data_IF_917837226602
#
_entry.id   IF_917837226602
#
_cell.length_a   1.000
_cell.length_b   1.000
_cell.length_c   1.000
_cell.angle_alpha   90.00
_cell.angle_beta   90.00
_cell.angle_gamma   90.00
#
_symmetry.space_group_name_H-M   'P 1'
#
loop_
_entity.id
_entity.type
_entity.pdbx_description
1 polymer ?
#
# COMPACT_ATOMS: atom_id res chain seq x y z
N UNK A 1 22.09 41.34 -16.11
CA UNK A 1 23.32 40.50 -15.92
C UNK A 1 22.71 39.41 -15.34
N UNK A 2 22.52 38.36 -15.58
CA UNK A 2 21.94 36.70 -15.03
C UNK A 2 23.08 36.43 -14.69
N UNK A 3 23.80 35.84 -13.74
CA UNK A 3 24.62 34.90 -13.06
C UNK A 3 24.33 33.92 -12.98
N UNK A 4 25.01 32.81 -14.16
CA UNK A 4 24.57 31.23 -14.14
C UNK A 4 25.33 30.84 -13.10
N UNK A 5 23.95 30.39 -11.71
CA UNK A 5 24.49 29.38 -10.88
C UNK A 5 25.26 28.05 -11.41
N UNK A 6 26.11 27.60 -11.53
CA UNK A 6 26.79 26.50 -11.69
C UNK A 6 26.23 25.29 -10.76
N UNK A 7 25.79 24.58 -11.52
CA UNK A 7 25.10 23.27 -11.09
C UNK A 7 26.16 22.41 -11.05
N UNK A 8 26.33 22.39 -9.32
CA UNK A 8 27.53 21.11 -8.98
C UNK A 8 26.85 19.76 -9.52
N UNK A 9 27.61 19.55 -10.44
CA UNK A 9 27.31 17.88 -10.77
C UNK A 9 27.53 16.84 -9.45
N UNK A 10 26.70 16.41 -8.86
CA UNK A 10 26.77 15.31 -8.32
C UNK A 10 27.29 14.20 -8.94
N UNK A 11 28.95 14.14 -8.38
CA UNK A 11 29.82 13.13 -8.28
C UNK A 11 28.94 11.72 -8.23
N UNK A 12 28.51 10.60 -8.88
CA UNK A 12 27.90 9.58 -8.79
C UNK A 12 28.87 8.24 -8.36
N UNK A 13 28.67 8.05 -7.25
CA UNK A 13 29.91 7.04 -6.89
C UNK A 13 28.75 5.99 -6.70
N UNK A 14 30.03 4.90 -7.21
CA UNK A 14 29.72 3.42 -7.85
C UNK A 14 30.41 2.76 -6.55
N UNK A 15 29.83 1.25 -5.98
CA UNK A 15 30.64 0.74 -5.29
C UNK A 15 31.38 -0.60 -6.25
N UNK A 16 31.94 -1.25 -6.33
CA UNK A 16 33.00 -1.97 -6.84
C UNK A 16 33.24 -2.80 -6.30
N UNK A 17 33.09 -4.17 -6.17
CA UNK A 17 33.80 -5.40 -5.64
C UNK A 17 34.83 -5.78 -6.18
N UNK A 18 35.67 -5.78 -5.87
CA UNK A 18 37.60 -5.95 -6.27
C UNK A 18 37.67 -7.46 -5.68
N UNK A 19 38.68 -8.75 -6.23
CA UNK A 19 39.62 -9.29 -6.43
C UNK A 19 40.85 -9.04 -6.53
N UNK A 20 42.21 -9.42 -5.53
CA UNK A 20 43.33 -8.94 -5.92
C UNK A 20 43.95 -10.22 -5.11
N UNK A 21 45.48 -9.83 -5.42
CA UNK A 21 46.30 -10.72 -4.56
C UNK A 21 47.39 -9.67 -3.26
N UNK A 22 47.75 -9.92 -2.32
CA UNK A 22 48.69 -9.07 -1.77
C UNK A 22 49.92 -9.39 -2.14
N UNK A 23 50.79 -8.60 -1.62
CA UNK A 23 52.31 -9.29 -1.43
C UNK A 23 52.81 -10.66 -1.35
N UNK A 24 51.90 -11.10 -0.48
CA UNK A 24 52.45 -12.22 -0.02
C UNK A 24 51.65 -13.14 -1.08
N UNK A 25 51.37 -13.43 -2.31
CA UNK A 25 50.43 -13.71 -2.92
C UNK A 25 49.13 -14.33 -2.38
N UNK A 26 48.58 -13.97 -1.08
CA UNK A 26 46.84 -14.29 -0.78
C UNK A 26 45.95 -13.78 -1.24
N UNK A 27 44.84 -14.48 -1.71
CA UNK A 27 43.72 -13.50 -1.84
C UNK A 27 43.39 -12.58 -1.29
N UNK A 28 42.87 -11.70 -1.67
CA UNK A 28 42.41 -10.33 -0.84
C UNK A 28 40.89 -10.02 -1.51
N UNK A 29 40.16 -9.98 -1.10
CA UNK A 29 38.84 -9.52 -1.82
C UNK A 29 38.02 -8.55 -0.99
N UNK A 30 37.43 -7.20 -1.28
CA UNK A 30 36.79 -6.10 -0.80
C UNK A 30 36.19 -5.89 -1.48
N UNK A 31 35.00 -4.33 -1.04
CA UNK A 31 33.93 -3.50 -2.42
C UNK A 31 34.97 -2.02 -1.47
N UNK A 32 34.50 -1.20 -2.41
CA UNK A 32 35.21 0.24 -2.29
C UNK A 32 34.17 1.36 -3.43
N UNK A 33 34.12 1.92 -2.74
CA UNK A 33 33.27 3.46 -3.48
C UNK A 33 34.25 4.11 -4.37
N UNK A 34 33.63 4.46 -5.72
CA UNK A 34 34.64 5.36 -6.46
C UNK A 34 33.48 5.57 -7.23
N UNK A 35 33.95 6.86 -7.91
CA UNK A 35 33.38 7.47 -9.31
C UNK A 35 33.83 6.67 -10.35
N UNK A 36 34.57 5.67 -10.77
CA UNK A 36 34.77 4.62 -11.98
C UNK A 36 36.01 3.65 -11.52
N UNK A 37 35.76 2.47 -12.29
CA UNK A 37 36.85 1.82 -12.26
C UNK A 37 38.49 2.10 -12.11
N UNK A 38 38.73 3.33 -13.15
CA UNK A 38 40.11 3.69 -13.03
C UNK A 38 40.34 4.35 -11.51
N UNK A 39 39.80 4.54 -10.79
CA UNK A 39 40.12 5.31 -9.17
C UNK A 39 40.49 4.06 -8.07
N UNK A 40 39.12 3.00 -8.44
CA UNK A 40 39.54 1.89 -7.79
C UNK A 40 40.55 0.93 -8.00
N UNK A 41 41.58 0.90 -9.31
CA UNK A 41 42.33 0.03 -9.62
C UNK A 41 43.74 0.92 -9.49
N UNK A 42 43.61 2.64 -9.06
CA UNK A 42 44.65 3.67 -8.43
C UNK A 42 44.69 3.42 -7.28
N UNK A 43 43.70 2.98 -6.21
CA UNK A 43 43.92 2.75 -5.09
C UNK A 43 44.38 1.69 -4.68
N UNK A 44 43.70 0.38 -5.23
CA UNK A 44 44.38 -1.08 -4.94
C UNK A 44 46.03 -0.96 -5.32
N UNK A 45 46.23 -0.30 -6.21
CA UNK A 45 47.96 -0.27 -6.79
C UNK A 45 48.46 0.47 -5.61
N UNK A 46 48.13 1.83 -5.24
CA UNK A 46 48.84 2.31 -4.24
C UNK A 46 48.94 1.41 -2.93
N UNK A 47 48.31 0.52 -2.39
CA UNK A 47 48.01 -0.34 -1.39
C UNK A 47 48.64 -1.59 -1.74
N UNK A 48 49.11 -1.64 -2.45
CA UNK A 48 50.48 -2.81 -3.16
C UNK A 48 49.27 -3.93 -3.65
N UNK A 49 48.38 -4.05 -3.64
CA UNK A 49 47.41 -5.32 -4.03
C UNK A 49 47.59 -5.64 -5.79
N UNK A 50 47.74 -6.87 -5.96
CA UNK A 50 47.79 -6.97 -7.70
C UNK A 50 46.02 -7.08 -7.57
N UNK A 51 45.94 -6.58 -8.80
CA UNK A 51 44.51 -6.89 -8.97
C UNK A 51 43.68 -8.02 -10.09
N UNK A 52 43.15 -8.81 -9.66
CA UNK A 52 42.86 -9.47 -10.56
C UNK A 52 41.24 -9.41 -10.96
N UNK A 53 39.92 -9.13 -10.69
CA UNK A 53 39.01 -8.95 -11.17
C UNK A 53 38.69 -7.67 -10.49
N UNK A 54 38.15 -6.58 -10.95
CA UNK A 54 36.93 -5.49 -10.86
C UNK A 54 35.63 -5.31 -11.04
N UNK A 55 34.44 -5.54 -10.17
CA UNK A 55 33.30 -5.77 -11.14
C UNK A 55 32.57 -4.20 -10.32
N UNK A 56 32.26 -3.83 -11.55
CA UNK A 56 31.32 -2.65 -10.96
C UNK A 56 30.01 -3.48 -10.39
N UNK A 57 29.92 -3.43 -9.43
CA UNK A 57 28.29 -4.04 -8.49
C UNK A 57 27.44 -3.38 -8.82
N UNK A 58 26.64 -4.43 -9.86
CA UNK A 58 25.33 -3.42 -10.34
C UNK A 58 24.57 -3.42 -9.25
N UNK A 59 24.28 -1.94 -8.54
CA UNK A 59 23.68 -1.81 -7.71
C UNK A 59 21.96 -2.56 -8.10
N UNK A 60 21.89 -4.68 -7.73
CA UNK A 60 20.70 -4.88 -7.52
C UNK A 60 19.88 -3.80 -7.47
N UNK A 61 19.09 -3.66 -7.85
CA UNK A 61 17.61 -3.18 -8.03
C UNK A 61 17.25 -3.47 -6.70
N UNK A 62 17.43 -3.06 -5.47
CA UNK A 62 17.65 -3.49 -4.31
C UNK A 62 15.90 -3.22 -3.96
N UNK A 63 15.22 -4.45 -3.35
CA UNK A 63 13.79 -4.24 -3.27
C UNK A 63 13.43 -3.18 -2.93
N UNK A 64 11.89 -2.53 -3.64
CA UNK A 64 11.08 -1.80 -2.99
C UNK A 64 10.97 -1.66 -1.50
N UNK A 65 11.43 -0.80 -0.67
CA UNK A 65 11.36 -0.66 0.41
C UNK A 65 9.44 -0.74 0.91
N UNK A 66 9.00 -1.42 1.76
CA UNK A 66 7.79 -1.69 1.89
C UNK A 66 6.87 -1.38 3.51
N UNK A 67 5.70 -1.17 3.67
CA UNK A 67 5.36 -0.47 4.57
C UNK A 67 5.65 -1.52 5.74
N UNK A 68 5.70 -2.90 5.42
CA UNK A 68 5.94 -4.03 6.06
C UNK A 68 7.65 -4.24 6.51
N UNK A 69 8.23 -3.99 5.69
CA UNK A 69 9.63 -3.51 6.37
C UNK A 69 10.04 -2.43 7.31
N UNK A 70 9.26 -1.50 6.90
CA UNK A 70 9.60 -0.14 7.93
C UNK A 70 8.37 -0.51 9.14
N UNK A 71 7.21 -1.65 9.36
CA UNK A 71 6.92 -1.75 10.12
C UNK A 71 7.94 -2.81 11.42
N UNK A 72 8.20 -3.35 10.77
CA UNK A 72 8.99 -4.57 11.02
C UNK A 72 10.33 -4.04 12.00
N UNK A 73 10.99 -3.04 11.35
CA UNK A 73 12.18 -1.58 11.25
C UNK A 73 11.78 -1.00 12.54
N UNK A 74 10.57 -0.54 12.99
CA UNK A 74 10.23 0.06 14.05
C UNK A 74 10.18 -0.77 15.49
N UNK A 75 9.40 -1.72 15.06
CA UNK A 75 9.54 -2.96 16.29
C UNK A 75 10.68 -3.51 16.72
N UNK A 76 11.56 -3.54 15.94
CA UNK A 76 12.65 -4.14 16.48
C UNK A 76 13.69 -3.15 16.93
N UNK A 77 14.01 -1.69 16.33
CA UNK A 77 14.41 -0.63 16.90
C UNK A 77 13.57 -0.28 18.37
N UNK A 78 12.16 -0.21 18.52
CA UNK A 78 11.40 -0.21 20.04
C UNK A 78 12.07 -1.40 20.85
N UNK A 79 12.32 -2.28 20.30
CA UNK A 79 12.55 -3.66 21.10
C UNK A 79 13.89 -3.70 21.93
N UNK A 80 15.22 -2.90 20.91
CA UNK A 80 16.16 -2.65 21.07
C UNK A 80 16.04 -2.02 22.43
N UNK A 81 15.52 -0.29 21.57
CA UNK A 81 15.93 0.61 23.07
C UNK A 81 15.26 0.52 24.38
N UNK A 82 14.07 -0.60 24.54
CA UNK A 82 13.42 -1.00 25.46
C UNK A 82 14.22 -2.09 26.32
N UNK A 83 15.43 -2.73 26.02
CA UNK A 83 16.26 -3.38 26.43
C UNK A 83 17.43 -2.87 26.91
N UNK A 84 17.66 -1.45 26.48
CA UNK A 84 18.85 -0.35 27.04
C UNK A 84 19.89 -0.42 25.79
N UNK A 85 19.60 -0.75 24.84
CA UNK A 85 20.58 -0.73 23.40
C UNK A 85 20.94 0.86 22.96
N UNK A 86 22.10 1.50 22.96
CA UNK A 86 21.89 2.78 22.00
C UNK A 86 21.61 2.14 21.03
N UNK A 87 20.81 3.97 20.54
CA UNK A 87 20.39 4.03 19.01
C UNK A 87 21.01 3.80 18.19
N UNK A 88 21.78 4.16 17.78
CA UNK A 88 22.80 4.20 16.92
C UNK A 88 23.37 2.86 16.67
N UNK A 89 23.76 2.39 18.19
CA UNK A 89 23.71 0.58 17.74
C UNK A 89 22.68 -0.55 17.40
N UNK A 90 21.83 0.05 17.60
CA UNK A 90 20.09 -0.62 17.29
C UNK A 90 19.70 -0.43 15.95
N UNK A 91 20.36 1.00 15.16
CA UNK A 91 20.60 1.08 13.88
C UNK A 91 21.03 0.19 13.38
N UNK A 92 22.53 -0.25 13.65
CA UNK A 92 23.82 -0.72 13.09
C UNK A 92 22.75 -1.95 13.09
N UNK A 93 22.83 -2.83 14.47
CA UNK A 93 21.86 -4.27 14.52
C UNK A 93 20.95 -4.62 13.41
N UNK A 94 19.96 -3.63 13.58
CA UNK A 94 18.72 -3.92 12.25
C UNK A 94 18.81 -3.65 10.96
N UNK A 95 20.17 -2.54 10.60
CA UNK A 95 20.48 -2.31 9.05
C UNK A 95 21.29 -3.05 8.50
N UNK A 96 22.26 -3.90 9.18
CA UNK A 96 22.89 -4.86 8.65
C UNK A 96 22.54 -6.28 9.05
N UNK A 97 21.30 -6.54 9.79
CA UNK A 97 20.65 -7.73 9.99
C UNK A 97 19.56 -8.06 8.56
N UNK A 98 19.08 -6.69 8.20
CA UNK A 98 17.73 -6.67 7.11
C UNK A 98 18.19 -7.17 6.29
N UNK A 99 17.12 -8.47 5.80
CA UNK A 99 16.86 -8.95 4.65
C UNK A 99 17.14 -7.91 2.87
N UNK A 100 16.26 -7.06 3.26
CA UNK A 100 16.17 -6.10 2.40
C UNK A 100 17.45 -4.98 1.80
N UNK A 101 18.41 -5.10 0.97
CA UNK A 101 19.19 -4.11 0.68
C UNK A 101 19.04 -2.95 1.02
N UNK A 102 17.58 -2.40 0.43
CA UNK A 102 17.17 -1.20 0.05
C UNK A 102 16.94 -0.43 1.48
N UNK A 103 16.08 -1.95 2.22
CA UNK A 103 16.02 -0.98 3.76
C UNK A 103 17.10 -1.23 4.33
N UNK A 104 18.05 -1.57 4.55
CA UNK A 104 19.79 -1.72 4.92
C UNK A 104 20.58 -0.42 4.60
N UNK A 105 20.11 0.16 3.38
CA UNK A 105 20.84 1.53 3.12
C UNK A 105 20.32 2.16 3.59
N UNK A 106 18.83 2.45 3.61
CA UNK A 106 18.04 3.45 4.18
C UNK A 106 18.53 3.86 5.92
N UNK A 107 18.40 2.94 6.51
CA UNK A 107 19.14 2.65 7.81
C UNK A 107 20.05 3.21 7.88
N UNK A 108 20.96 2.90 7.02
CA UNK A 108 22.62 3.18 7.52
C UNK A 108 22.82 4.45 6.99
N UNK A 109 21.89 5.10 6.04
CA UNK A 109 22.21 6.48 5.56
C UNK A 109 21.03 7.23 6.70
N UNK A 110 20.54 7.25 7.28
CA UNK A 110 19.49 7.62 8.64
C UNK A 110 20.22 7.79 9.71
N UNK A 111 21.18 6.37 10.14
CA UNK A 111 22.39 6.62 11.04
C UNK A 111 23.28 7.19 10.96
N UNK A 112 23.76 7.40 9.67
CA UNK A 112 25.03 8.41 9.63
C UNK A 112 24.74 9.68 9.53
N UNK A 113 23.15 10.24 8.92
CA UNK A 113 22.86 11.75 8.79
C UNK A 113 22.93 11.74 10.95
N UNK A 114 22.36 10.68 11.47
CA UNK A 114 22.25 11.12 13.12
C UNK A 114 23.58 11.59 13.64
N UNK A 115 24.72 10.41 13.36
CA UNK A 115 25.91 10.50 13.50
C UNK A 115 26.60 11.72 13.42
N UNK A 116 26.05 12.57 12.17
CA UNK A 116 26.45 13.97 11.89
C UNK A 116 25.99 15.00 12.86
N UNK A 117 25.35 14.40 13.86
CA UNK A 117 24.96 15.60 14.37
C UNK A 117 22.89 15.87 14.54
N UNK A 118 22.40 15.60 13.22
CA UNK A 118 21.25 15.87 12.71
C UNK A 118 20.27 15.06 13.89
N UNK A 119 19.01 15.70 14.22
CA UNK A 119 17.87 14.92 15.35
C UNK A 119 17.68 14.02 14.53
N UNK A 120 17.17 13.21 15.03
CA UNK A 120 16.36 12.06 14.76
C UNK A 120 15.01 12.10 13.66
N UNK A 121 13.83 13.21 14.33
CA UNK A 121 13.21 13.56 13.69
C UNK A 121 13.62 14.34 12.16
N UNK A 122 14.46 15.45 11.99
CA UNK A 122 14.62 15.48 10.58
C UNK A 122 15.45 14.44 9.38
N UNK A 123 16.14 13.80 10.23
CA UNK A 123 16.73 12.45 9.72
C UNK A 123 15.80 11.41 9.09
N UNK A 124 14.99 11.48 9.60
CA UNK A 124 13.43 10.65 9.03
C UNK A 124 12.42 11.35 7.86
N UNK A 125 12.78 12.56 8.54
CA UNK A 125 11.96 13.70 7.50
C UNK A 125 12.49 13.73 5.71
N UNK A 126 13.66 13.48 5.64
CA UNK A 126 14.40 13.47 4.44
C UNK A 126 14.10 12.62 3.58
N UNK A 127 12.98 11.84 4.18
CA UNK A 127 12.95 9.87 3.55
C UNK A 127 10.98 9.83 3.56
N UNK A 128 10.14 10.61 3.09
CA UNK A 128 9.19 11.47 3.44
C UNK A 128 8.20 10.42 2.76
N UNK A 129 8.74 9.37 1.51
CA UNK A 129 8.26 8.49 1.16
C UNK A 129 8.12 6.86 2.11
N UNK A 130 8.54 7.26 3.11
CA UNK A 130 8.58 5.74 3.99
C UNK A 130 8.17 5.90 5.13
N UNK A 131 8.35 7.14 5.57
CA UNK A 131 8.00 7.82 7.10
C UNK A 131 7.29 9.34 7.18
N UNK A 132 6.16 8.96 7.05
CA UNK A 132 5.00 9.91 7.43
C UNK A 132 5.02 10.99 8.26
N UNK A 133 4.81 12.01 8.18
CA UNK A 133 4.33 13.30 8.96
C UNK A 133 4.07 12.86 10.51
N UNK A 134 2.99 11.55 11.03
CA UNK A 134 2.89 10.98 11.93
C UNK A 134 4.36 10.31 12.45
N UNK A 135 4.79 9.94 12.16
CA UNK A 135 6.11 8.73 12.49
C UNK A 135 7.11 9.61 12.50
N UNK A 136 7.16 10.92 11.95
CA UNK A 136 8.68 12.15 12.52
C UNK A 136 8.18 12.83 13.53
N UNK A 137 6.50 13.40 13.41
CA UNK A 137 6.20 14.00 14.93
C UNK A 137 6.06 13.27 16.03
N UNK A 138 6.18 12.14 16.24
CA UNK A 138 5.90 10.64 17.37
C UNK A 138 7.68 10.79 17.61
N UNK A 139 8.53 10.59 16.78
CA UNK A 139 9.96 10.49 17.26
C UNK A 139 10.52 11.63 17.44
N UNK A 140 10.19 12.52 16.95
CA UNK A 140 10.53 14.10 17.31
C UNK A 140 10.47 14.20 18.93
N UNK A 141 8.58 14.29 19.18
CA UNK A 141 8.18 14.33 20.38
C UNK A 141 8.87 13.59 21.11
N UNK A 142 9.45 12.19 21.59
CA UNK A 142 10.00 11.20 22.26
C UNK A 142 11.67 11.74 22.17
N UNK A 143 11.94 11.83 20.86
CA UNK A 143 13.45 12.71 21.03
C UNK A 143 13.30 13.77 22.31
N UNK A 144 12.57 14.81 21.90
CA UNK A 144 12.42 16.20 22.50
C UNK A 144 12.01 15.76 24.57
N UNK A 145 11.65 15.34 24.92
CA UNK A 145 11.05 14.80 25.91
C UNK A 145 11.86 13.56 26.08
N UNK A 146 12.81 12.98 25.33
CA UNK A 146 13.93 11.95 26.47
C UNK A 146 13.16 10.36 27.17
N UNK A 147 11.65 10.28 26.07
CA UNK A 147 11.23 8.94 26.40
C UNK A 147 10.56 8.55 24.67
N UNK A 148 11.79 8.48 24.07
CA UNK A 148 11.87 7.91 22.36
C UNK A 148 11.51 6.35 22.47
N UNK A 149 12.13 5.57 23.77
CA UNK A 149 11.53 4.18 23.51
C UNK A 149 10.15 4.16 24.02
N UNK A 150 9.68 4.86 24.94
CA UNK A 150 7.99 4.67 24.90
C UNK A 150 7.43 4.80 23.75
N UNK A 151 7.78 6.19 22.60
CA UNK A 151 6.97 6.41 21.68
C UNK A 151 7.29 5.58 20.67
N UNK A 152 8.40 5.01 20.48
CA UNK A 152 8.94 4.20 19.24
C UNK A 152 7.81 2.79 19.59
N UNK A 153 7.84 2.24 20.78
CA UNK A 153 7.12 1.12 20.90
C UNK A 153 5.22 1.52 20.50
N UNK A 154 4.79 2.55 21.09
CA UNK A 154 3.58 2.85 20.30
C UNK A 154 3.40 2.81 19.17
N UNK A 155 4.14 3.87 18.54
CA UNK A 155 4.67 3.97 16.36
C UNK A 155 4.50 2.50 16.29
N UNK A 156 5.70 1.45 16.66
CA UNK A 156 5.40 0.31 16.44
C UNK A 156 4.18 -0.51 16.56
N UNK A 157 3.56 0.01 17.52
CA UNK A 157 2.48 -0.72 17.94
C UNK A 157 1.24 -0.65 17.25
N UNK A 158 0.76 0.99 16.74
CA UNK A 158 0.20 1.60 15.78
C UNK A 158 0.35 1.12 14.20
N UNK A 159 2.05 0.76 13.52
CA UNK A 159 2.41 0.93 12.55
C UNK A 159 1.94 -0.79 12.16
N UNK A 160 1.81 -1.91 13.77
CA UNK A 160 1.15 -3.11 12.82
C UNK A 160 -0.05 -3.07 12.66
N UNK A 161 -1.17 -2.25 13.71
CA UNK A 161 -2.45 -2.49 13.68
C UNK A 161 -2.93 -2.20 12.50
N UNK A 162 -2.43 -0.60 11.81
CA UNK A 162 -2.59 -0.67 10.26
C UNK A 162 -2.31 -1.14 9.54
N UNK A 163 -0.78 -1.84 9.69
CA UNK A 163 -0.62 -2.96 8.43
C UNK A 163 -1.28 -4.27 8.56
N UNK A 164 -1.93 -4.78 9.67
CA UNK A 164 -3.05 -5.81 10.36
C UNK A 164 -4.40 -5.46 9.42
N UNK A 165 -4.69 -4.16 9.57
CA UNK A 165 -6.11 -3.59 8.59
C UNK A 165 -6.14 -3.73 7.01
N UNK A 166 -4.88 -3.49 6.82
CA UNK A 166 -4.57 -3.18 5.22
C UNK A 166 -4.24 -4.71 4.79
N UNK A 167 -3.66 -5.42 5.54
CA UNK A 167 -3.63 -7.00 5.02
C UNK A 167 -5.16 -8.19 5.52
N UNK A 168 -6.01 -7.44 6.13
CA UNK A 168 -7.12 -8.54 6.38
C UNK A 168 -7.77 -7.60 4.86
N UNK A 169 -7.61 -6.58 4.79
CA UNK A 169 -8.49 -6.08 3.64
C UNK A 169 -8.18 -7.13 1.99
N UNK A 170 -6.91 -6.68 2.38
CA UNK A 170 -6.28 -7.23 0.83
C UNK A 170 -6.17 -8.94 0.89
N UNK A 171 -6.08 -9.55 1.59
CA UNK A 171 -6.45 -11.07 1.75
C UNK A 171 -7.87 -11.48 1.35
N UNK A 172 -9.13 -10.53 1.98
CA UNK A 172 -10.51 -11.05 1.46
C UNK A 172 -10.74 -10.67 0.28
N UNK A 173 -9.80 -9.77 -0.23
CA UNK A 173 -10.67 -9.06 -1.65
C UNK A 173 -10.22 -10.66 -2.69
N UNK A 174 -8.65 -10.98 -2.46
CA UNK A 174 -7.48 -11.88 -3.15
C UNK A 174 -8.77 -12.93 -3.45
N UNK A 175 -9.49 -13.95 -2.82
CA UNK A 175 -10.36 -15.05 -3.43
C UNK A 175 -11.49 -14.51 -4.69
N UNK A 176 -12.53 -13.16 -4.18
CA UNK A 176 -13.18 -12.86 -5.16
C UNK A 176 -12.71 -12.77 -6.74
N UNK A 177 -11.33 -11.60 -6.28
CA UNK A 177 -10.43 -11.28 -7.64
C UNK A 177 -10.15 -12.58 -8.47
N UNK A 178 -9.46 -13.84 -8.01
CA UNK A 178 -9.17 -14.57 -8.22
C UNK A 178 -9.89 -15.72 -9.16
N UNK A 179 -10.83 -15.70 -8.58
CA UNK A 179 -12.46 -15.90 -9.13
C UNK A 179 -12.97 -15.58 -10.08
N UNK A 180 -13.10 -14.38 -10.79
CA UNK A 180 -13.45 -13.49 -11.48
C UNK A 180 -12.55 -13.36 -12.66
N UNK A 181 -11.09 -13.55 -12.31
CA UNK A 181 -9.75 -13.92 -13.17
C UNK A 181 -10.37 -15.51 -14.00
N UNK A 182 -10.13 -16.55 -13.30
CA UNK A 182 -10.88 -17.44 -13.85
C UNK A 182 -12.04 -17.78 -14.51
N UNK A 183 -12.89 -16.96 -14.07
CA UNK A 183 -14.15 -16.79 -15.23
C UNK A 183 -14.29 -16.02 -16.07
N UNK A 184 -13.40 -15.16 -16.60
CA UNK A 184 -13.48 -14.31 -18.04
C UNK A 184 -12.27 -14.96 -18.37
N UNK A 185 -11.55 -15.98 -17.95
CA UNK A 185 -10.55 -16.77 -18.77
C UNK A 185 -11.45 -17.93 -19.28
N UNK A 186 -12.62 -18.49 -18.44
CA UNK A 186 -12.88 -19.67 -18.84
C UNK A 186 -14.41 -18.89 -19.95
N UNK A 187 -14.84 -18.01 -19.74
CA UNK A 187 -15.53 -17.29 -20.68
C UNK A 187 -15.05 -16.99 -22.16
N UNK A 188 -13.66 -16.47 -22.03
CA UNK A 188 -12.94 -16.12 -23.08
C UNK A 188 -12.86 -16.98 -24.00
N UNK A 189 -12.13 -18.76 -23.17
CA UNK A 189 -12.35 -20.22 -24.06
C UNK A 189 -13.28 -20.54 -24.57
N UNK A 190 -14.62 -20.02 -23.77
CA UNK A 190 -15.83 -21.05 -24.48
C UNK A 190 -16.08 -20.03 -26.02
N UNK A 191 -16.07 -18.42 -25.69
CA UNK A 191 -16.41 -17.70 -26.56
C UNK A 191 -15.82 -18.02 -27.81
N UNK A 192 -14.16 -17.76 -27.95
CA UNK A 192 -13.35 -18.09 -28.91
C UNK A 192 -12.64 -19.60 -29.81
N UNK A 193 -13.28 -20.50 -28.73
CA UNK A 193 -12.92 -22.01 -29.44
C UNK A 193 -14.37 -22.71 -29.37
N UNK A 194 -15.11 -22.87 -27.86
CA UNK A 194 -15.89 -23.74 -28.17
C UNK A 194 -17.35 -23.35 -29.29
N UNK A 195 -17.65 -22.25 -28.59
CA UNK A 195 -18.97 -21.69 -29.67
C UNK A 195 -18.80 -21.62 -31.32
N UNK A 196 -17.75 -21.11 -32.12
CA UNK A 196 -17.11 -21.34 -33.12
C UNK A 196 -17.62 -22.81 -34.11
N UNK A 197 -16.79 -23.71 -32.55
CA UNK A 197 -17.29 -24.98 -33.51
C UNK A 197 -18.72 -26.03 -33.50
N UNK A 198 -18.98 -25.36 -32.67
CA UNK A 198 -20.57 -25.58 -32.29
C UNK A 198 -21.73 -25.00 -33.57
N UNK A 199 -21.20 -23.38 -33.79
CA UNK A 199 -21.62 -23.09 -34.81
C UNK A 199 -21.52 -23.73 -36.37
N UNK A 200 -20.49 -24.22 -36.81
CA UNK A 200 -20.31 -25.51 -38.01
C UNK A 200 -20.58 -26.66 -37.78
N UNK A 201 -21.37 -27.31 -36.78
CA UNK A 201 -22.06 -27.95 -36.36
C UNK A 201 -23.47 -27.59 -36.73
N UNK A 202 -23.85 -26.37 -36.39
CA UNK A 202 -25.43 -26.32 -36.32
C UNK A 202 -25.23 -25.79 -37.84
N UNK A 203 -24.35 -25.37 -38.53
CA UNK A 203 -24.57 -24.98 -39.82
C UNK A 203 -25.04 -26.60 -41.13
N UNK A 204 -24.28 -27.37 -40.80
CA UNK A 204 -24.90 -28.53 -41.02
C UNK A 204 -25.73 -29.47 -41.27
N UNK A 205 -26.19 -28.95 -39.98
CA UNK A 205 -28.31 -29.31 -40.20
C UNK A 205 -29.20 -28.49 -40.50
N UNK A 206 -28.26 -27.32 -41.19
CA UNK A 206 -29.60 -26.48 -41.85
C UNK A 206 -30.77 -26.36 -41.05
N UNK A 207 -31.00 -26.31 -39.72
CA UNK A 207 -32.32 -25.61 -39.21
C UNK A 207 -32.43 -24.61 -38.38
N UNK A 208 -33.73 -23.61 -38.05
CA UNK A 208 -33.21 -22.00 -37.89
C UNK A 208 -33.11 -22.58 -36.21
N UNK A 209 -32.18 -21.65 -36.01
CA UNK A 209 -31.36 -21.43 -34.96
C UNK A 209 -32.68 -20.50 -33.57
N UNK A 210 -32.68 -21.10 -32.27
CA UNK A 210 -33.38 -19.95 -31.42
C UNK A 210 -32.62 -18.78 -31.15
N UNK A 211 -33.12 -17.48 -31.23
CA UNK A 211 -32.77 -16.52 -30.83
C UNK A 211 -31.87 -16.36 -29.35
N UNK A 212 -31.54 -16.96 -28.37
CA UNK A 212 -30.69 -17.21 -27.39
C UNK A 212 -29.16 -17.68 -28.04
N UNK A 213 -29.50 -18.57 -29.22
CA UNK A 213 -28.40 -19.07 -29.22
C UNK A 213 -27.82 -18.12 -30.70
N UNK A 214 -28.73 -17.83 -31.54
CA UNK A 214 -27.70 -16.70 -32.26
C UNK A 214 -27.54 -15.06 -31.52
N UNK A 215 -28.11 -14.72 -30.43
CA UNK A 215 -27.05 -13.39 -29.50
C UNK A 215 -25.71 -14.47 -28.71
N UNK A 216 -25.80 -15.39 -28.53
CA UNK A 216 -24.56 -16.03 -28.10
C UNK A 216 -23.91 -15.90 -29.44
N UNK A 217 -23.90 -16.87 -30.41
CA UNK A 217 -22.71 -16.58 -31.85
C UNK A 217 -22.75 -15.28 -31.83
N UNK A 218 -23.57 -13.84 -32.15
CA UNK A 218 -23.19 -12.80 -32.48
C UNK A 218 -21.80 -12.40 -31.82
N UNK A 219 -22.30 -12.30 -30.21
CA UNK A 219 -21.44 -12.28 -29.25
C UNK A 219 -19.89 -13.08 -29.28
N UNK A 220 -20.16 -14.02 -29.80
CA UNK A 220 -18.85 -15.00 -29.88
C UNK A 220 -18.08 -14.35 -31.18
N UNK A 221 -18.80 -14.19 -32.12
CA UNK A 221 -18.04 -13.99 -33.59
C UNK A 221 -17.48 -12.20 -33.63
N UNK A 222 -17.94 -11.55 -32.25
CA UNK A 222 -17.34 -10.54 -31.87
C UNK A 222 -16.24 -9.86 -31.64
N UNK A 223 -16.33 -10.89 -30.23
CA UNK A 223 -15.08 -11.55 -30.04
C UNK A 223 -14.10 -12.12 -30.29
N UNK A 224 -14.50 -13.31 -31.13
CA UNK A 224 -13.46 -13.79 -31.60
C UNK A 224 -13.18 -12.13 -32.73
N UNK A 225 -13.18 -11.63 -33.73
CA UNK A 225 -13.21 -10.75 -34.61
C UNK A 225 -12.25 -10.17 -34.06
N UNK A 226 -12.80 -9.38 -32.80
CA UNK A 226 -12.07 -8.17 -32.02
C UNK A 226 -10.85 -8.68 -30.77
N UNK A 227 -10.93 -9.72 -30.58
CA UNK A 227 -10.31 -10.80 -29.29
C UNK A 227 -9.07 -9.77 -29.22
N UNK A 228 -8.01 -9.42 -29.71
CA UNK A 228 -6.52 -8.16 -29.75
C UNK A 228 -7.07 -6.80 -29.51
N UNK A 229 -8.27 -6.52 -30.28
CA UNK A 229 -8.51 -5.00 -29.29
C UNK A 229 -9.22 -5.15 -27.96
N UNK A 230 -10.23 -5.71 -27.87
CA UNK A 230 -10.66 -6.43 -26.26
C UNK A 230 -9.77 -6.23 -25.35
N UNK A 231 -9.07 -6.96 -25.28
CA UNK A 231 -7.89 -7.76 -24.52
C UNK A 231 -6.98 -6.57 -24.11
N UNK A 232 -6.22 -6.50 -25.49
CA UNK A 232 -5.35 -5.14 -25.39
C UNK A 232 -6.35 -4.04 -25.17
N UNK A 233 -7.22 -3.25 -25.16
CA UNK A 233 -7.93 -2.25 -25.17
C UNK A 233 -8.22 -2.32 -23.91
N UNK A 234 -8.67 -3.57 -23.08
CA UNK A 234 -8.98 -3.64 -21.99
C UNK A 234 -7.37 -3.64 -20.68
N UNK A 235 -6.45 -4.09 -21.10
CA UNK A 235 -5.23 -3.65 -20.59
C UNK A 235 -4.72 -2.09 -20.75
N UNK A 236 -4.86 -1.91 -22.14
CA UNK A 236 -4.27 -0.54 -21.63
C UNK A 236 -5.15 0.79 -20.86
N UNK A 237 -6.81 0.11 -21.10
CA UNK A 237 -8.00 1.00 -19.89
C UNK A 237 -7.34 0.80 -18.57
N UNK A 238 -7.07 -0.59 -18.09
CA UNK A 238 -6.77 -0.69 -16.62
C UNK A 238 -5.32 -0.08 -16.27
N UNK A 239 -4.04 -0.08 -17.13
CA UNK A 239 -3.17 0.49 -16.82
C UNK A 239 -3.22 2.01 -17.30
N UNK A 240 -4.01 2.81 -17.81
CA UNK A 240 -4.41 4.39 -17.87
C UNK A 240 -5.05 4.79 -16.84
N UNK A 241 -6.16 3.88 -16.38
CA UNK A 241 -7.04 3.92 -15.13
C UNK A 241 -5.76 4.34 -13.68
N UNK A 242 -5.14 3.34 -13.29
CA UNK A 242 -4.15 3.02 -12.43
C UNK A 242 -3.45 4.37 -12.72
N UNK A 243 -2.53 4.12 -13.38
CA UNK A 243 -1.73 5.27 -14.11
C UNK A 243 -2.33 7.11 -13.33
N UNK A 244 -3.36 7.22 -13.97
CA UNK A 244 -4.65 8.48 -13.94
C UNK A 244 -4.41 8.40 -12.18
N UNK A 245 -5.36 7.23 -11.55
CA UNK A 245 -5.39 7.44 -10.37
C UNK A 245 -4.53 7.57 -10.08
N UNK A 246 -2.83 7.19 -9.84
CA UNK A 246 -2.08 7.35 -8.66
C UNK A 246 -1.75 8.89 -8.96
N UNK A 247 -1.77 9.38 -10.59
CA UNK A 247 -1.02 10.90 -10.78
C UNK A 247 -1.74 11.86 -10.36
N UNK A 248 -3.64 11.53 -10.42
CA UNK A 248 -4.35 12.94 -10.20
C UNK A 248 -5.26 13.31 -9.14
N UNK A 249 -4.97 14.07 -8.21
CA UNK A 249 -5.50 14.42 -7.09
C UNK A 249 -7.18 14.12 -7.56
N UNK A 250 -7.80 15.02 -8.58
CA UNK A 250 -9.08 15.00 -8.94
C UNK A 250 -9.51 13.92 -9.06
N UNK A 251 -9.07 12.60 -9.47
CA UNK A 251 -9.44 10.90 -9.97
C UNK A 251 -9.42 10.18 -8.65
N UNK A 252 -8.21 11.01 -7.86
CA UNK A 252 -8.84 10.32 -6.43
C UNK A 252 -9.54 10.48 -5.06
N UNK A 253 -10.03 12.15 -5.18
CA UNK A 253 -11.15 12.44 -4.80
C UNK A 253 -12.27 12.02 -4.99
N UNK A 254 -12.47 11.46 -6.57
CA UNK A 254 -13.65 11.68 -7.01
C UNK A 254 -13.75 9.49 -6.28
N UNK A 255 -12.64 9.23 -6.68
CA UNK A 255 -12.79 7.52 -6.48
C UNK A 255 -13.12 7.71 -4.83
N UNK A 256 -12.22 7.95 -4.31
CA UNK A 256 -13.13 8.44 -2.66
C UNK A 256 -14.25 8.47 -2.26
N UNK A 257 -14.64 9.68 -3.03
CA UNK A 257 -16.18 9.81 -3.06
C UNK A 257 -16.94 8.48 -3.51
N UNK A 258 -16.65 7.89 -4.46
CA UNK A 258 -17.91 7.02 -5.58
C UNK A 258 -17.48 5.65 -4.07
N UNK A 259 -16.43 5.30 -3.58
CA UNK A 259 -16.08 4.23 -2.90
C UNK A 259 -17.06 4.20 -1.72
N UNK A 260 -17.17 5.11 -0.92
CA UNK A 260 -18.11 5.24 0.37
C UNK A 260 -19.82 4.95 -0.15
N UNK A 261 -20.33 5.29 -1.57
CA UNK A 261 -21.43 4.81 -1.47
C UNK A 261 -21.60 4.22 -2.51
N UNK A 262 -20.48 2.93 -2.37
CA UNK A 262 -21.12 1.87 -2.91
C UNK A 262 -21.68 0.78 -1.79
N UNK A 263 -22.22 -0.10 -1.81
CA UNK A 263 -23.29 -0.67 -0.37
C UNK A 263 -21.97 -1.81 -0.23
N UNK A 264 -22.00 -2.14 0.90
CA UNK A 264 -20.89 -3.25 1.45
C UNK A 264 -19.48 -2.45 1.60
N UNK A 265 -18.97 -2.33 0.39
CA UNK A 265 -17.39 -1.65 0.55
C UNK A 265 -17.48 -0.07 1.19
N UNK A 266 -18.55 0.61 0.83
CA UNK A 266 -18.22 1.70 1.26
C UNK A 266 -18.54 1.88 2.97
N UNK A 267 -19.10 0.73 3.70
CA UNK A 267 -19.12 0.40 5.15
C UNK A 267 -18.19 0.48 5.80
N UNK A 268 -16.93 -0.66 5.06
CA UNK A 268 -15.72 -0.92 4.94
C UNK A 268 -14.78 0.00 5.00
N UNK A 269 -15.02 0.99 3.80
CA UNK A 269 -13.90 1.79 4.07
C UNK A 269 -14.20 3.25 5.25
N UNK A 270 -15.76 3.28 5.49
CA UNK A 270 -15.90 4.35 6.47
C UNK A 270 -15.67 3.51 7.79
N UNK A 271 -15.98 2.43 8.15
CA UNK A 271 -14.77 1.84 9.57
C UNK A 271 -13.51 2.32 9.43
N UNK A 272 -12.95 1.52 8.50
CA UNK A 272 -11.49 1.67 8.58
C UNK A 272 -10.63 3.03 8.48
N UNK A 273 -11.79 4.01 7.74
CA UNK A 273 -10.88 5.10 8.17
C UNK A 273 -11.14 5.80 9.22
N UNK A 274 -12.33 5.31 10.09
CA UNK A 274 -12.96 5.73 11.45
C UNK A 274 -11.46 5.41 12.28
N UNK A 275 -11.52 4.34 12.51
CA UNK A 275 -10.48 2.86 13.16
C UNK A 275 -8.86 3.90 12.80
N UNK A 276 -8.57 4.18 11.61
CA UNK A 276 -7.13 4.62 11.64
C UNK A 276 -7.38 5.79 12.03
N UNK A 277 -8.46 7.06 12.21
CA UNK A 277 -8.52 8.02 12.46
C UNK A 277 -8.53 8.23 14.22
N UNK A 278 -9.01 7.76 14.58
CA UNK A 278 -9.22 7.54 16.09
C UNK A 278 -8.07 6.95 16.95
N UNK A 279 -7.31 5.71 15.94
CA UNK A 279 -6.33 5.08 16.46
C UNK A 279 -5.14 6.15 16.77
N UNK A 280 -5.24 6.82 15.35
CA UNK A 280 -3.69 7.68 15.11
C UNK A 280 -3.94 8.87 15.95
N UNK A 281 -5.34 9.38 16.06
CA UNK A 281 -5.06 10.45 17.59
C UNK A 281 -4.68 10.44 18.83
N UNK A 282 -5.68 9.25 19.14
CA UNK A 282 -5.17 8.15 20.41
C UNK A 282 -3.58 8.24 21.03
N UNK A 283 -3.12 7.58 19.83
CA UNK A 283 -1.60 7.39 19.91
C UNK A 283 -0.67 8.51 20.00
N UNK A 284 -1.12 9.82 19.03
CA UNK A 284 -0.76 11.46 19.27
C UNK A 284 -0.95 12.05 20.67
N UNK A 285 -2.53 11.63 20.92
CA UNK A 285 -2.49 12.93 22.08
C UNK A 285 -1.75 11.99 23.21
N UNK A 286 -1.56 10.59 23.66
CA UNK A 286 -1.17 10.06 24.32
C UNK A 286 0.48 9.79 24.26
N UNK A 287 1.56 10.41 23.24
CA UNK A 287 2.28 10.97 23.17
C UNK A 287 2.65 12.75 23.86
N UNK A 288 1.65 13.04 24.07
CA UNK A 288 1.90 14.16 24.46
C UNK A 288 1.85 15.28 23.36
N UNK A 289 1.15 15.17 22.10
CA UNK A 289 1.80 16.35 20.90
C UNK A 289 0.09 17.09 21.09
N UNK A 290 0.58 18.14 20.71
CA UNK A 290 -0.87 19.28 21.14
C UNK A 290 -1.71 18.65 20.09
N UNK A 291 -3.03 19.06 20.67
CA UNK A 291 -4.79 18.21 19.54
C UNK A 291 -4.53 18.91 18.20
N UNK A 292 -4.25 20.31 17.70
CA UNK A 292 -4.13 21.08 16.78
C UNK A 292 -3.07 20.45 15.81
N UNK A 293 -1.81 20.09 16.55
CA UNK A 293 -0.80 19.46 15.43
C UNK A 293 -1.04 18.45 15.03
N UNK A 294 -1.67 17.37 16.07
CA UNK A 294 -1.82 16.14 16.31
C UNK A 294 -3.19 15.50 14.63
N UNK A 295 -4.13 16.53 15.18
CA UNK A 295 -5.28 16.70 14.30
C UNK A 295 -4.57 16.88 12.18
N UNK A 296 -3.42 17.64 11.95
CA UNK A 296 -2.66 17.71 11.15
C UNK A 296 -2.23 16.48 10.67
N UNK A 297 -1.87 15.32 11.30
CA UNK A 297 -1.16 14.20 11.14
C UNK A 297 -2.59 13.14 10.90
N UNK A 298 -3.19 13.34 11.68
CA UNK A 298 -4.68 12.77 11.50
C UNK A 298 -5.00 12.83 10.28
N UNK A 299 -5.29 13.59 9.71
CA UNK A 299 -5.53 14.17 8.42
C UNK A 299 -4.99 13.19 7.66
N UNK A 300 -3.63 13.27 7.47
CA UNK A 300 -3.14 12.48 6.12
C UNK A 300 -3.26 10.90 6.46
N UNK A 301 -3.44 10.08 7.79
CA UNK A 301 -3.85 9.15 8.06
C UNK A 301 -4.98 8.39 7.82
N UNK A 302 -5.87 8.65 8.02
CA UNK A 302 -7.32 8.89 8.01
C UNK A 302 -7.68 7.95 6.49
N UNK A 303 -6.94 8.29 5.00
CA UNK A 303 -6.43 7.41 4.01
C UNK A 303 -8.04 7.48 3.38
N UNK A 304 -9.33 8.98 2.82
CA UNK A 304 -9.92 8.74 2.63
C UNK A 304 -10.25 10.46 2.42
N UNK A 305 -10.08 11.05 1.40
CA UNK A 305 -10.55 12.55 1.34
C UNK A 305 -11.39 12.98 1.88
N UNK A 306 -12.34 12.68 2.25
CA UNK A 306 -13.90 13.10 2.63
C UNK A 306 -13.22 13.12 4.17
N UNK A 307 -12.89 12.61 4.84
CA UNK A 307 -12.32 12.34 6.62
C UNK A 307 -10.81 13.53 6.31
N UNK A 308 -10.19 13.43 5.42
CA UNK A 308 -8.84 14.85 5.62
C UNK A 308 -9.50 16.33 5.20
N UNK A 309 -10.69 15.86 4.77
CA UNK A 309 -11.54 17.76 4.61
C UNK A 309 -11.96 17.63 5.80
N UNK A 310 -12.97 17.06 6.24
CA UNK A 310 -13.05 17.14 7.49
C UNK A 310 -12.23 17.26 8.80
N UNK A 311 -11.08 16.34 8.74
CA UNK A 311 -10.64 16.66 9.87
C UNK A 311 -9.56 18.10 9.87
N UNK A 312 -9.18 18.68 8.36
CA UNK A 312 -8.60 19.98 8.91
C UNK A 312 -9.47 20.67 8.87
N UNK A 313 -11.01 20.60 8.56
CA UNK A 313 -11.78 21.77 9.52
C UNK A 313 -12.20 21.46 10.89
N UNK A 314 -11.85 20.64 11.04
CA UNK A 314 -11.70 20.15 12.51
C UNK A 314 -10.49 20.79 13.16
N UNK A 315 -9.83 21.12 12.11
CA UNK A 315 -7.96 21.31 12.60
C UNK A 315 -8.34 22.89 12.80
N UNK A 316 -9.07 23.60 12.13
CA UNK A 316 -9.36 25.22 12.10
C UNK A 316 -10.34 25.68 13.01
N UNK A 317 -10.96 24.65 13.35
CA UNK A 317 -11.93 25.00 14.50
C UNK A 317 -11.50 25.16 15.78
N UNK A 318 -10.70 24.05 16.20
CA UNK A 318 -10.13 23.75 17.78
C UNK A 318 -9.05 24.82 17.34
N UNK A 319 -8.16 25.20 16.29
CA UNK A 319 -7.34 26.12 16.78
C UNK A 319 -7.56 27.84 17.13
N UNK A 320 -9.30 27.45 16.78
CA UNK A 320 -9.67 29.19 17.07
C UNK A 320 -10.46 29.06 18.18
N UNK A 321 -10.45 27.73 19.04
CA UNK A 321 -10.68 27.54 20.69
C UNK A 321 -12.35 26.65 20.56
N UNK A 322 -12.82 26.50 19.60
CA UNK A 322 -13.99 25.37 19.75
C UNK A 322 -13.31 24.02 20.26
N UNK A 323 -14.36 23.27 20.82
CA UNK A 323 -13.89 21.84 21.23
C UNK A 323 -13.58 21.21 20.20
N UNK A 324 -13.01 20.36 20.36
CA UNK A 324 -13.11 18.87 19.56
C UNK A 324 -14.50 18.29 18.85
N UNK A 325 -15.12 18.21 20.38
CA UNK A 325 -16.94 17.64 20.31
C UNK A 325 -17.58 18.14 18.84
N UNK A 326 -17.78 19.09 19.36
CA UNK A 326 -18.07 20.77 18.94
C UNK A 326 -18.00 20.35 17.22
N UNK A 327 -16.57 20.68 16.95
CA UNK A 327 -16.36 20.39 15.83
C UNK A 327 -16.29 19.08 14.95
N UNK A 328 -16.73 18.23 15.49
CA UNK A 328 -16.86 16.73 14.98
C UNK A 328 -18.53 16.50 14.91
N UNK A 329 -19.40 17.01 15.61
CA UNK A 329 -20.62 17.19 15.44
C UNK A 329 -20.44 17.86 14.11
N UNK A 330 -20.25 19.33 14.08
CA UNK A 330 -20.11 20.03 12.59
C UNK A 330 -19.85 19.60 11.30
N UNK A 331 -18.96 18.08 11.35
CA UNK A 331 -18.70 17.90 10.11
C UNK A 331 -19.45 16.60 9.58
N UNK A 332 -20.33 16.38 10.40
CA UNK A 332 -21.56 14.68 9.91
C UNK A 332 -20.46 13.84 9.16
N UNK A 333 -19.33 13.29 9.44
CA UNK A 333 -19.01 12.03 8.99
C UNK A 333 -18.45 10.80 10.04
N UNK A 334 -18.84 11.55 11.14
CA UNK A 334 -18.26 10.64 12.30
C UNK A 334 -19.65 10.55 12.96
N UNK A 335 -20.22 8.17 13.49
CA UNK A 335 -20.91 8.27 14.07
C UNK A 335 -20.89 8.60 15.54
N UNK A 336 -22.31 8.88 15.99
CA UNK A 336 -22.37 9.04 17.14
C UNK A 336 -21.82 8.58 18.74
N UNK A 337 -21.28 7.49 18.56
CA UNK A 337 -20.38 6.70 19.00
C UNK A 337 -19.10 7.37 19.28
N UNK A 338 -19.00 7.95 18.44
CA UNK A 338 -17.01 8.53 18.26
C UNK A 338 -17.60 9.90 18.79
N UNK A 339 -18.65 10.71 18.63
CA UNK A 339 -18.89 12.06 19.08
C UNK A 339 -18.46 11.93 20.80
N UNK A 340 -19.86 11.03 21.07
CA UNK A 340 -19.53 10.75 22.52
C UNK A 340 -18.83 10.32 23.11
N UNK A 341 -17.94 9.34 22.82
CA UNK A 341 -16.38 9.26 23.58
C UNK A 341 -15.71 10.25 23.53
N UNK A 342 -15.30 11.03 22.35
CA UNK A 342 -14.81 12.53 22.41
C UNK A 342 -15.24 13.24 23.37
N UNK A 343 -16.55 13.25 23.68
CA UNK A 343 -16.73 14.40 24.70
C UNK A 343 -16.47 13.47 26.13
N UNK A 344 -16.63 12.91 26.55
CA UNK A 344 -16.35 12.03 27.87
C UNK A 344 -14.92 12.03 27.80
N UNK A 345 -14.34 11.99 26.99
CA UNK A 345 -12.83 11.90 27.08
C UNK A 345 -12.17 13.51 27.38
N UNK A 346 -12.78 14.28 26.49
CA UNK A 346 -12.76 15.60 26.15
C UNK A 346 -13.10 16.08 28.17
N UNK A 347 -14.26 16.35 28.30
CA UNK A 347 -14.42 16.23 29.55
C UNK A 347 -13.92 15.93 31.12
N UNK A 348 -13.54 14.71 30.69
CA UNK A 348 -12.67 13.63 31.62
C UNK A 348 -10.94 13.96 31.64
N UNK A 349 -10.50 14.76 30.18
CA UNK A 349 -8.83 14.66 30.27
C UNK A 349 -8.49 13.54 29.78
N UNK A 350 -9.47 12.33 29.50
CA UNK A 350 -8.66 10.93 29.02
C UNK A 350 -8.96 10.80 27.67
N UNK A 351 -8.80 11.74 27.12
CA UNK A 351 -9.20 11.66 25.08
C UNK A 351 -8.10 10.74 24.77
N UNK A 352 -7.56 10.10 24.83
CA UNK A 352 -6.50 9.08 24.41
C UNK A 352 -7.02 7.83 24.78
N UNK A 353 -7.42 7.89 26.03
CA UNK A 353 -8.30 6.16 26.60
C UNK A 353 -9.55 5.77 25.80
N UNK A 354 -9.87 7.22 25.66
CA UNK A 354 -11.71 7.14 24.87
C UNK A 354 -11.63 6.82 23.78
N UNK A 355 -10.58 7.67 23.01
CA UNK A 355 -9.99 7.37 21.39
C UNK A 355 -9.97 6.14 20.93
N UNK A 356 -9.00 5.35 22.30
CA UNK A 356 -8.23 4.19 21.84
C UNK A 356 -9.30 3.28 22.11
N UNK A 357 -10.21 3.16 23.19
CA UNK A 357 -11.26 2.37 23.19
C UNK A 357 -12.76 2.08 21.88
N UNK A 358 -12.42 3.44 21.27
CA UNK A 358 -12.92 3.51 19.64
C UNK A 358 -12.51 2.96 18.63
N UNK A 359 -11.19 3.09 19.13
CA UNK A 359 -9.98 2.57 17.93
C UNK A 359 -10.40 1.31 18.21
N UNK A 360 -10.43 0.48 19.18
CA UNK A 360 -10.38 -0.95 19.40
C UNK A 360 -11.37 -1.76 18.98
N UNK A 361 -12.48 -0.74 19.03
CA UNK A 361 -14.07 -0.79 18.26
C UNK A 361 -14.12 -0.86 17.37
N UNK A 362 -13.53 0.09 16.79
CA UNK A 362 -13.49 0.04 14.99
C UNK A 362 -12.92 -1.18 14.27
N UNK A 363 -11.80 -1.42 14.74
CA UNK A 363 -10.76 -1.89 14.28
C UNK A 363 -11.34 -3.73 14.08
N UNK A 364 -12.32 -4.09 15.39
CA UNK A 364 -13.38 -5.28 15.68
C UNK A 364 -14.52 -4.92 14.07
N UNK A 365 -14.84 -3.69 14.07
CA UNK A 365 -15.94 -3.48 13.23
C UNK A 365 -15.69 -3.80 11.45
N UNK A 366 -14.14 -3.56 11.45
CA UNK A 366 -13.39 -3.86 10.28
C UNK A 366 -13.36 -5.27 9.41
N UNK A 367 -13.00 -6.15 11.44
CA UNK A 367 -12.78 -7.34 10.96
C UNK A 367 -14.05 -8.13 10.83
N UNK A 368 -15.25 -7.83 11.35
CA UNK A 368 -16.66 -8.20 10.92
C UNK A 368 -17.02 -7.86 9.76
N UNK A 369 -17.00 -6.82 9.46
CA UNK A 369 -17.06 -6.22 8.26
C UNK A 369 -16.30 -7.29 6.52
N UNK A 370 -14.92 -7.34 6.69
CA UNK A 370 -13.70 -8.01 6.07
C UNK A 370 -14.82 -9.67 5.95
N UNK A 371 -14.73 -10.02 6.96
CA UNK A 371 -15.67 -11.60 7.66
C UNK A 371 -16.90 -11.61 6.50
N UNK A 372 -18.06 -10.33 6.73
CA UNK A 372 -19.23 -10.36 6.12
C UNK A 372 -19.46 -9.99 4.41
N UNK A 373 -18.14 -9.20 3.70
CA UNK A 373 -17.62 -9.31 2.53
C UNK A 373 -17.25 -10.22 2.20
N UNK A 374 -16.25 -11.64 3.08
CA UNK A 374 -16.20 -12.62 2.25
C UNK A 374 -16.80 -13.92 2.06
N UNK A 375 -17.86 -13.83 3.06
CA UNK A 375 -19.10 -14.11 3.00
C UNK A 375 -20.04 -14.10 1.82
N UNK A 376 -20.48 -12.68 1.68
CA UNK A 376 -21.77 -12.51 0.55
C UNK A 376 -21.15 -12.81 -0.06
N UNK A 377 -19.87 -12.70 -0.88
CA UNK A 377 -19.35 -12.71 -2.25
C UNK A 377 -19.05 -14.06 -2.94
N UNK A 378 -19.12 -15.39 -1.52
CA UNK A 378 -19.33 -16.50 -2.37
C UNK A 378 -20.77 -16.86 -3.22
N UNK A 379 -21.62 -16.64 -2.17
CA UNK A 379 -23.17 -16.28 -3.17
C UNK A 379 -23.53 -15.70 -4.59
N UNK A 380 -22.60 -14.61 -4.53
CA UNK A 380 -22.53 -13.26 -5.71
C UNK A 380 -22.41 -13.81 -6.59
N UNK A 381 -21.05 -14.50 -6.72
CA UNK A 381 -19.80 -15.23 -7.38
C UNK A 381 -20.46 -16.59 -8.01
N UNK A 382 -21.19 -17.16 -7.23
CA UNK A 382 -22.02 -18.33 -7.66
C UNK A 382 -23.06 -18.31 -8.64
N UNK A 383 -24.30 -16.81 -8.65
CA UNK A 383 -25.20 -16.54 -9.64
C UNK A 383 -24.65 -15.80 -10.41
N UNK A 384 -23.28 -14.97 -10.50
CA UNK A 384 -22.99 -14.80 -11.96
C UNK A 384 -22.61 -15.78 -12.44
N UNK A 385 -22.03 -16.56 -12.26
CA UNK A 385 -21.25 -17.83 -12.75
C UNK A 385 -21.96 -18.43 -13.48
N UNK A 386 -22.96 -19.19 -12.60
CA UNK A 386 -24.27 -19.69 -12.85
C UNK A 386 -25.03 -19.23 -14.10
N UNK A 387 -25.52 -17.78 -13.84
CA UNK A 387 -26.04 -17.15 -15.05
C UNK A 387 -25.56 -17.40 -16.04
N UNK A 388 -24.10 -16.75 -16.07
CA UNK A 388 -23.13 -16.31 -17.37
C UNK A 388 -22.86 -18.11 -17.82
N UNK A 389 -22.46 -18.48 -17.68
CA UNK A 389 -21.98 -20.32 -17.91
C UNK A 389 -23.24 -20.78 -18.08
N UNK A 390 -24.16 -20.94 -17.04
CA UNK A 390 -25.41 -21.77 -17.64
C UNK A 390 -26.51 -21.01 -18.35
N UNK A 391 -26.14 -20.16 -18.86
CA UNK A 391 -26.81 -19.28 -19.96
C UNK A 391 -26.05 -19.84 -20.96
N UNK A 392 -25.00 -19.59 -21.31
CA UNK A 392 -24.03 -20.07 -22.84
C UNK A 392 -24.46 -21.64 -23.06
N UNK A 393 -24.50 -22.47 -21.92
CA UNK A 393 -24.58 -23.60 -22.00
C UNK A 393 -26.07 -24.44 -22.83
N UNK A 394 -26.82 -23.78 -22.02
CA UNK A 394 -28.52 -23.67 -21.81
C UNK A 394 -28.54 -23.37 -24.16
N UNK A 395 -27.84 -21.93 -24.17
CA UNK A 395 -28.06 -21.60 -25.18
C UNK A 395 -27.22 -22.44 -26.47
N UNK A 396 -26.39 -23.18 -26.25
CA UNK A 396 -26.09 -24.00 -27.28
C UNK A 396 -26.89 -25.27 -27.23
N UNK A 397 -27.29 -25.82 -25.68
CA UNK A 397 -27.92 -27.14 -26.06
C UNK A 397 -29.22 -27.25 -26.54
N UNK A 398 -30.20 -25.35 -26.77
CA UNK A 398 -30.99 -25.24 -26.90
C UNK A 398 -31.38 -25.78 -28.88
N UNK A 399 -30.69 -25.56 -29.55
CA UNK A 399 -30.83 -26.53 -30.87
C UNK A 399 -30.80 -27.77 -30.88
N UNK A 400 -30.29 -28.62 -29.87
CA UNK A 400 -30.06 -30.28 -30.47
C UNK A 400 -31.37 -30.46 -29.72
N UNK A 401 -32.37 -29.87 -28.66
CA UNK A 401 -33.15 -30.02 -28.82
C UNK A 401 -34.85 -29.64 -29.86
N UNK A 402 -34.26 -28.57 -30.47
CA UNK A 402 -35.36 -28.74 -31.20
C UNK A 402 -35.22 -29.50 -32.23
N UNK A 403 -34.02 -29.73 -32.56
CA UNK A 403 -34.04 -30.88 -34.08
C UNK A 403 -34.46 -32.38 -33.33
N UNK A 404 -33.94 -32.70 -31.93
CA UNK A 404 -34.93 -33.83 -31.70
C UNK A 404 -36.21 -33.48 -31.51
N UNK A 405 -36.98 -32.97 -31.60
CA UNK A 405 -38.72 -32.37 -31.69
C UNK A 405 -39.00 -32.57 -33.32
N UNK A 406 -37.79 -32.41 -33.82
CA UNK A 406 -38.53 -31.97 -35.33
C UNK A 406 -38.14 -33.33 -36.32
N UNK A 407 -38.23 -34.14 -35.26
CA UNK A 407 -38.08 -35.62 -35.86
C UNK A 407 -38.85 -36.39 -35.50
#
# INVERSE_FOLDING_TARGET
MATAAARKAEIKEFTFRWVGQDRAGKTVRGEMQATGEAQVNATLRRQGIKIVEVKKQRMGTGGTVTDKDITLFTRQLATMMKSGVPLLQAFDIVGKGHSNPAVARLLMTIKSDVETGMNLKQAFEKHPLHFDPLFCNLVGAGEAAGILESLLDRLATYKEKILGIKAKIKSALFYPIAIIVVAVVITAIIMIFVIPAFKEVFKSFGADLPTPTLIVMAISDFVVANWFFLFGGAGVAIYAFFWTWKRSTKMQIFMDRLILRVPVFGDLIRKSSIARWTRTLATMFAAGVPLVEALSSVAGAAGNYEYYVATKKIQSEVATGASLTSSMQGADVFPSMVIQMTMIGEEAGSLDAMLGKVADFFEQEVDDAVEALSSLMEPMIMVVLGTLIGGMVIAMYLPIFKLGSAV
#
